data_IF_992190814478
#
_entry.id   IF_992190814478
#
_cell.length_a   1.000
_cell.length_b   1.000
_cell.length_c   1.000
_cell.angle_alpha   90.00
_cell.angle_beta   90.00
_cell.angle_gamma   90.00
#
_symmetry.space_group_name_H-M   'P 1'
#
loop_
_entity.id
_entity.type
_entity.pdbx_description
1 polymer ?
#
# COMPACT_ATOMS: atom_id res chain seq x y z
N UNK A 1 12.03 -26.36 -2.74
CA UNK A 1 10.49 -27.24 -3.54
C UNK A 1 9.70 -28.12 -3.17
N UNK A 2 8.63 -27.95 -1.72
CA UNK A 2 7.86 -28.88 -1.43
C UNK A 2 6.61 -29.39 -2.72
N UNK A 3 6.92 -30.97 -2.78
CA UNK A 3 6.48 -31.06 -3.88
C UNK A 3 4.84 -30.60 -4.59
N UNK A 4 4.01 -30.28 -5.40
CA UNK A 4 2.99 -30.10 -5.85
C UNK A 4 2.08 -31.27 -5.68
N UNK A 5 2.45 -32.41 -5.49
CA UNK A 5 1.59 -33.72 -5.35
C UNK A 5 1.21 -34.32 -3.69
N UNK A 6 1.08 -33.77 -2.92
CA UNK A 6 0.16 -34.42 -1.67
C UNK A 6 -0.67 -33.65 -1.41
N UNK A 7 -1.75 -32.74 -2.79
CA UNK A 7 -3.28 -32.24 -2.73
C UNK A 7 -3.83 -32.49 -4.06
N UNK A 8 -3.39 -33.66 -4.83
CA UNK A 8 -4.58 -33.99 -5.62
C UNK A 8 -5.30 -35.48 -5.33
N UNK A 9 -6.13 -35.08 -3.67
CA UNK A 9 -6.92 -36.29 -3.51
C UNK A 9 -8.42 -35.19 -3.39
N UNK A 10 -9.26 -35.49 -4.62
CA UNK A 10 -10.69 -35.03 -4.45
C UNK A 10 -11.04 -33.40 -5.39
N UNK A 11 -11.15 -33.95 -6.51
CA UNK A 11 -11.65 -32.59 -7.24
C UNK A 11 -12.94 -31.47 -6.54
N UNK A 12 -12.81 -30.80 -5.46
CA UNK A 12 -14.30 -30.70 -4.56
C UNK A 12 -14.50 -30.51 -2.99
N UNK A 13 -13.41 -31.03 -2.65
CA UNK A 13 -13.47 -31.15 -1.03
C UNK A 13 -12.79 -29.86 -0.37
N UNK A 14 -13.25 -29.17 0.54
CA UNK A 14 -12.72 -28.27 1.27
C UNK A 14 -11.55 -28.95 1.80
N UNK A 15 -10.71 -27.50 2.29
CA UNK A 15 -9.26 -28.17 2.75
C UNK A 15 -8.87 -27.05 3.90
N UNK A 16 -9.25 -28.43 5.16
CA UNK A 16 -9.25 -27.54 6.53
C UNK A 16 -7.42 -27.46 6.93
N UNK A 17 -7.20 -26.45 7.59
CA UNK A 17 -6.27 -25.72 8.20
C UNK A 17 -5.69 -25.06 9.83
N UNK A 18 -4.92 -25.81 10.29
CA UNK A 18 -4.78 -25.41 11.49
C UNK A 18 -3.27 -24.92 11.55
N UNK A 19 -3.62 -23.00 11.80
CA UNK A 19 -2.51 -22.84 12.24
C UNK A 19 -1.30 -22.64 13.12
N UNK A 20 -0.28 -22.85 13.05
CA UNK A 20 0.26 -22.96 14.37
C UNK A 20 0.18 -21.83 15.06
N UNK A 21 0.33 -20.64 14.89
CA UNK A 21 0.07 -19.50 15.91
C UNK A 21 -1.94 -19.57 16.16
N UNK A 22 -2.67 -20.55 15.88
CA UNK A 22 -4.18 -20.75 16.54
C UNK A 22 -4.92 -20.05 15.32
N UNK A 23 -6.27 -20.65 15.89
CA UNK A 23 -7.48 -20.55 15.40
C UNK A 23 -7.95 -21.39 14.20
N UNK A 24 -8.89 -21.52 13.09
CA UNK A 24 -8.54 -22.87 12.30
C UNK A 24 -8.87 -22.05 10.84
N UNK A 25 -8.70 -22.11 9.59
CA UNK A 25 -9.67 -21.78 8.23
C UNK A 25 -9.78 -23.19 7.30
N UNK A 26 -10.51 -22.73 6.97
CA UNK A 26 -10.79 -23.44 5.71
C UNK A 26 -10.81 -22.84 4.00
N UNK A 27 -10.16 -23.93 3.63
CA UNK A 27 -10.17 -23.34 2.01
C UNK A 27 -11.36 -24.29 1.21
N UNK A 28 -12.09 -23.15 0.00
CA UNK A 28 -13.05 -23.77 -0.40
C UNK A 28 -12.72 -23.53 -2.05
N UNK A 29 -12.14 -24.77 -2.99
CA UNK A 29 -12.26 -24.64 -4.19
C UNK A 29 -13.68 -23.54 -4.81
N UNK A 30 -13.27 -22.49 -5.73
CA UNK A 30 -14.03 -22.40 -6.48
C UNK A 30 -14.09 -22.99 -7.80
N UNK A 31 -15.99 -22.80 -8.70
CA UNK A 31 -15.92 -23.07 -9.79
C UNK A 31 -14.89 -22.74 -10.45
N UNK A 32 -14.75 -21.42 -11.23
CA UNK A 32 -13.40 -20.94 -11.76
C UNK A 32 -11.65 -20.83 -10.92
N UNK A 33 -11.37 -21.08 -10.93
CA UNK A 33 -9.92 -21.70 -10.51
C UNK A 33 -9.35 -20.47 -10.52
N UNK A 34 -9.85 -19.39 -10.57
CA UNK A 34 -8.80 -18.23 -10.75
C UNK A 34 -9.10 -17.42 -9.57
N UNK A 35 -10.43 -18.25 -8.73
CA UNK A 35 -10.87 -17.65 -7.42
C UNK A 35 -11.01 -19.05 -6.04
N UNK A 36 -10.77 -18.63 -5.12
CA UNK A 36 -10.78 -19.30 -4.07
C UNK A 36 -11.52 -19.00 -2.76
N UNK A 37 -12.14 -19.28 -1.66
CA UNK A 37 -12.61 -19.15 -0.82
C UNK A 37 -12.13 -19.57 0.31
N UNK A 38 -11.92 -18.66 1.13
CA UNK A 38 -10.99 -18.80 2.68
C UNK A 38 -12.41 -18.56 3.80
N UNK A 39 -12.68 -19.32 4.47
CA UNK A 39 -13.45 -19.05 5.67
C UNK A 39 -12.51 -19.09 6.64
N UNK A 40 -12.53 -18.15 7.52
CA UNK A 40 -11.74 -18.26 9.14
C UNK A 40 -12.91 -18.05 10.27
N UNK A 41 -12.37 -19.18 11.01
CA UNK A 41 -12.73 -19.48 12.62
C UNK A 41 -12.55 -18.65 13.56
N UNK A 42 -12.93 -18.70 14.58
CA UNK A 42 -12.93 -17.68 15.68
C UNK A 42 -11.00 -18.00 15.86
N UNK A 43 -10.51 -16.23 16.43
CA UNK A 43 -8.93 -15.88 16.57
C UNK A 43 -8.32 -16.41 15.73
N UNK A 44 -8.44 -16.65 14.30
CA UNK A 44 -8.02 -17.20 13.05
C UNK A 44 -7.26 -16.27 12.42
N UNK A 45 -5.70 -15.96 12.34
CA UNK A 45 -4.43 -14.93 11.74
C UNK A 45 -4.06 -15.38 11.28
N UNK A 46 -4.05 -15.20 9.65
CA UNK A 46 -3.08 -15.80 8.25
C UNK A 46 -2.31 -14.50 8.31
N UNK A 47 -0.95 -15.26 7.37
CA UNK A 47 0.16 -14.25 7.01
C UNK A 47 -0.12 -14.46 5.63
N UNK A 48 -0.24 -13.57 4.74
CA UNK A 48 -0.66 -13.78 3.26
C UNK A 48 0.30 -13.18 2.27
N UNK A 49 1.19 -13.83 1.29
CA UNK A 49 2.22 -13.16 0.67
C UNK A 49 1.51 -13.40 -0.64
N UNK A 50 1.83 -12.67 -1.87
CA UNK A 50 1.33 -12.52 -3.48
C UNK A 50 0.72 -11.60 -4.03
N UNK A 51 -0.11 -11.82 -5.25
CA UNK A 51 -1.04 -10.82 -5.96
C UNK A 51 -2.03 -11.11 -6.34
N UNK A 52 -2.73 -10.73 -5.29
CA UNK A 52 -4.54 -11.26 -5.59
C UNK A 52 -5.23 -10.27 -4.63
N UNK A 53 -6.41 -9.93 -5.27
CA UNK A 53 -7.22 -9.17 -4.46
C UNK A 53 -8.53 -9.85 -3.84
N UNK A 54 -9.17 -9.39 -2.68
CA UNK A 54 -9.95 -10.40 -2.34
C UNK A 54 -11.02 -9.12 -1.47
N UNK A 55 -12.43 -9.62 -1.19
CA UNK A 55 -13.74 -9.31 -0.97
C UNK A 55 -13.50 -10.27 0.21
N UNK A 56 -14.67 -9.43 1.20
CA UNK A 56 -15.06 -9.76 2.54
C UNK A 56 -16.91 -10.17 2.07
N UNK A 57 -16.93 -11.13 2.16
CA UNK A 57 -18.70 -11.92 1.93
C UNK A 57 -19.09 -11.82 2.64
N UNK A 58 -18.77 -11.90 4.16
CA UNK A 58 -19.51 -12.51 5.47
C UNK A 58 -18.38 -12.07 6.57
N UNK A 59 -18.98 -12.07 7.69
CA UNK A 59 -18.17 -11.34 8.77
C UNK A 59 -17.24 -10.40 8.74
N UNK A 60 -16.30 -9.65 9.37
CA UNK A 60 -15.31 -8.80 9.37
C UNK A 60 -14.30 -9.34 9.90
N UNK A 61 -13.37 -8.86 8.71
CA UNK A 61 -11.49 -8.86 8.54
C UNK A 61 -10.66 -8.26 8.73
N UNK A 62 -9.81 -7.70 9.44
CA UNK A 62 -8.46 -6.98 9.79
C UNK A 62 -7.54 -7.22 8.96
N UNK A 63 -7.24 -6.46 8.03
CA UNK A 63 -6.11 -6.73 7.42
C UNK A 63 -5.09 -5.20 7.33
N UNK A 64 -4.21 -6.04 8.08
CA UNK A 64 -2.99 -4.92 8.06
C UNK A 64 -3.16 -3.54 8.77
N UNK A 65 -4.18 -3.96 9.86
CA UNK A 65 -4.85 -2.46 10.75
C UNK A 65 -6.08 -2.17 9.94
N UNK A 66 -6.27 -2.15 8.55
CA UNK A 66 -7.77 -2.12 8.49
C UNK A 66 -8.90 -2.82 8.24
N UNK A 67 -10.23 -2.62 9.02
CA UNK A 67 -11.39 -3.59 9.17
C UNK A 67 -12.04 -3.66 7.75
N UNK A 68 -12.43 -4.76 7.34
CA UNK A 68 -13.58 -4.40 6.30
C UNK A 68 -14.62 -5.08 6.74
N UNK A 69 -15.56 -4.42 6.26
CA UNK A 69 -16.85 -4.87 6.63
C UNK A 69 -17.35 -6.18 5.32
N UNK A 70 -18.02 -6.71 5.49
CA UNK A 70 -19.11 -7.39 4.37
C UNK A 70 -19.73 -6.92 3.82
N UNK A 71 -19.73 -6.74 2.73
CA UNK A 71 -20.44 -6.34 1.36
C UNK A 71 -20.97 -7.15 0.38
N UNK A 72 -22.10 -6.88 -0.79
CA UNK A 72 -22.39 -7.59 -1.33
C UNK A 72 -21.72 -7.53 -2.49
N UNK A 73 -21.26 -8.99 -2.60
CA UNK A 73 -20.94 -9.11 -4.04
C UNK A 73 -20.43 -8.27 -5.35
N UNK A 74 -18.99 -7.70 -5.50
CA UNK A 74 -18.92 -6.91 -7.02
C UNK A 74 -17.81 -6.35 -7.26
N UNK A 75 -17.62 -6.50 -8.59
CA UNK A 75 -16.21 -6.58 -8.87
C UNK A 75 -14.83 -5.28 -8.10
N UNK A 76 -15.77 -4.17 -8.07
CA UNK A 76 -15.84 -3.03 -7.58
C UNK A 76 -15.21 -2.75 -5.85
N UNK A 77 -15.75 -3.98 -5.56
CA UNK A 77 -15.13 -4.17 -3.75
C UNK A 77 -14.05 -4.93 -3.94
N UNK A 78 -13.26 -5.40 -4.97
CA UNK A 78 -12.36 -6.25 -4.87
C UNK A 78 -10.72 -5.15 -4.03
N UNK A 79 -10.20 -5.39 -3.08
CA UNK A 79 -8.57 -4.79 -2.17
C UNK A 79 -7.29 -5.59 -2.80
N UNK A 80 -7.21 -4.59 -3.56
CA UNK A 80 -5.77 -5.01 -4.07
C UNK A 80 -4.46 -5.65 -3.22
N UNK A 81 -3.55 -6.73 -3.14
CA UNK A 81 -2.72 -6.99 -2.39
C UNK A 81 -2.00 -7.85 -2.97
N UNK A 82 -0.41 -6.99 -2.60
CA UNK A 82 0.46 -7.50 -3.84
C UNK A 82 1.66 -6.61 -3.23
N UNK A 83 2.02 -8.19 -2.23
CA UNK A 83 3.14 -8.19 -1.44
C UNK A 83 4.44 -9.30 -2.07
N UNK A 84 5.17 -8.56 -2.67
CA UNK A 84 6.78 -9.76 -3.17
C UNK A 84 7.06 -10.11 -1.86
N UNK A 85 7.75 -11.38 -2.13
CA UNK A 85 8.65 -12.50 -1.32
C UNK A 85 10.09 -11.44 -0.41
N UNK A 86 10.20 -11.75 0.65
CA UNK A 86 11.21 -10.60 1.21
C UNK A 86 10.48 -9.96 1.95
N UNK A 87 9.33 -9.75 1.79
CA UNK A 87 8.54 -8.00 2.17
C UNK A 87 7.72 -8.53 3.64
N UNK A 88 7.30 -8.16 4.58
CA UNK A 88 6.14 -8.22 5.41
C UNK A 88 5.25 -8.54 4.97
N UNK A 89 4.37 -9.63 5.41
CA UNK A 89 3.10 -10.47 4.94
C UNK A 89 2.26 -9.62 5.58
N UNK A 90 1.27 -9.46 4.37
CA UNK A 90 -0.55 -8.93 4.89
C UNK A 90 -0.77 -10.14 5.71
N UNK A 91 -1.25 -9.18 6.65
CA UNK A 91 -1.80 -9.88 8.24
C UNK A 91 -3.30 -9.60 8.28
N UNK A 92 -3.65 -11.18 7.39
CA UNK A 92 -5.12 -11.22 7.87
C UNK A 92 -5.88 -11.75 8.92
N UNK A 93 -6.75 -11.16 9.78
CA UNK A 93 -7.62 -11.95 11.40
C UNK A 93 -8.75 -11.51 11.11
N UNK A 94 -9.75 -12.21 11.92
CA UNK A 94 -11.18 -12.01 12.19
C UNK A 94 -11.13 -11.07 12.60
N UNK A 95 -12.07 -10.49 13.22
CA UNK A 95 -12.62 -9.58 14.24
C UNK A 95 -13.77 -10.65 14.89
N UNK A 96 -13.21 -11.55 15.73
CA UNK A 96 -14.37 -12.10 16.69
C UNK A 96 -15.72 -11.51 16.98
N UNK A 97 -15.32 -10.09 17.29
CA UNK A 97 -16.81 -9.50 18.08
C UNK A 97 -17.52 -9.08 17.63
N UNK A 98 -17.25 -8.63 16.07
CA UNK A 98 -18.23 -8.01 15.21
C UNK A 98 -18.75 -9.11 13.79
N UNK A 99 -18.17 -10.28 14.05
CA UNK A 99 -18.17 -11.84 13.33
C UNK A 99 -19.02 -12.31 14.18
N UNK A 100 -19.79 -12.51 15.32
CA UNK A 100 -20.78 -13.52 16.31
C UNK A 100 -22.08 -13.55 15.62
N UNK A 101 -22.75 -12.32 14.72
CA UNK A 101 -23.81 -12.84 13.83
C UNK A 101 -23.68 -13.98 13.51
N UNK A 102 -24.36 -15.23 12.99
CA UNK A 102 -24.63 -16.25 12.04
C UNK A 102 -26.21 -16.39 11.54
N UNK A 103 -26.24 -16.44 10.22
CA UNK A 103 -27.29 -16.43 9.80
C UNK A 103 -26.96 -17.67 7.99
N UNK A 104 -27.14 -18.86 8.75
CA UNK A 104 -26.28 -19.80 7.77
C UNK A 104 -27.17 -19.73 6.36
N UNK A 105 -28.26 -19.50 6.24
CA UNK A 105 -29.02 -19.42 4.86
C UNK A 105 -29.04 -18.21 4.19
N UNK A 106 -28.06 -16.93 4.63
CA UNK A 106 -27.15 -16.25 3.96
C UNK A 106 -25.54 -16.52 3.67
N UNK A 107 -25.47 -17.14 4.48
CA UNK A 107 -23.62 -18.12 4.12
C UNK A 107 -23.99 -18.85 3.40
N UNK A 108 -24.49 -19.98 3.11
CA UNK A 108 -25.35 -20.92 2.15
C UNK A 108 -25.29 -19.83 0.52
N UNK A 109 -26.23 -19.18 0.78
CA UNK A 109 -26.40 -18.34 -0.38
C UNK A 109 -24.88 -18.14 -0.75
N UNK A 110 -24.46 -17.10 -0.18
CA UNK A 110 -23.28 -16.46 -0.50
C UNK A 110 -21.91 -17.56 -1.02
N UNK A 111 -21.76 -18.99 -0.40
CA UNK A 111 -21.02 -19.43 -0.71
C UNK A 111 -21.74 -20.82 -2.29
N UNK A 112 -22.39 -20.20 -2.41
CA UNK A 112 -23.54 -20.82 -3.73
C UNK A 112 -23.18 -20.14 -5.08
N UNK A 113 -22.74 -19.05 -4.92
CA UNK A 113 -22.36 -17.93 -5.99
C UNK A 113 -20.75 -18.87 -6.89
N UNK A 114 -20.27 -19.50 -5.92
CA UNK A 114 -18.62 -19.75 -5.90
C UNK A 114 -18.36 -21.17 -5.65
N UNK A 115 -18.72 -21.86 -5.14
CA UNK A 115 -18.84 -23.03 -4.31
C UNK A 115 -19.62 -24.25 -4.89
N UNK A 116 -19.42 -25.13 -5.35
CA UNK A 116 -19.89 -26.37 -6.04
C UNK A 116 -21.15 -26.98 -4.95
N UNK A 117 -20.28 -27.25 -3.58
CA UNK A 117 -21.40 -27.67 -2.67
C UNK A 117 -20.64 -27.09 -1.21
N UNK A 118 -21.46 -26.44 -0.82
CA UNK A 118 -21.11 -25.42 0.21
C UNK A 118 -21.82 -25.92 1.39
N UNK A 119 -22.27 -27.27 1.38
CA UNK A 119 -22.66 -27.81 2.62
C UNK A 119 -21.67 -28.30 3.08
N UNK A 120 -20.39 -28.81 2.50
CA UNK A 120 -19.09 -29.40 2.90
C UNK A 120 -18.52 -28.58 4.08
N UNK A 121 -18.91 -27.13 4.13
CA UNK A 121 -18.40 -26.12 5.05
C UNK A 121 -19.20 -25.76 6.29
N UNK A 122 -20.46 -26.54 6.49
CA UNK A 122 -21.48 -26.13 7.55
C UNK A 122 -20.56 -26.86 8.44
N UNK A 123 -20.38 -27.96 9.01
CA UNK A 123 -19.45 -28.31 10.25
C UNK A 123 -18.61 -27.47 10.17
N UNK A 124 -17.43 -27.52 9.59
CA UNK A 124 -16.34 -26.13 10.17
C UNK A 124 -16.80 -25.10 10.49
N UNK A 125 -17.93 -24.48 9.87
CA UNK A 125 -18.88 -23.36 10.18
C UNK A 125 -19.58 -23.00 11.64
N UNK A 126 -19.98 -24.27 12.05
CA UNK A 126 -20.27 -24.87 13.27
C UNK A 126 -19.61 -24.75 14.19
N UNK A 127 -18.49 -25.35 14.05
CA UNK A 127 -17.09 -25.86 14.92
C UNK A 127 -16.60 -24.82 15.26
N UNK A 128 -16.58 -23.42 14.66
CA UNK A 128 -15.29 -22.77 14.74
C UNK A 128 -16.15 -21.11 14.70
N UNK A 129 -17.32 -21.04 15.01
CA UNK A 129 -17.60 -19.49 15.41
C UNK A 129 -17.18 -18.56 16.27
N UNK A 130 -17.22 -17.24 16.11
CA UNK A 130 -17.48 -16.49 14.90
C UNK A 130 -16.54 -16.80 13.96
N UNK A 131 -17.68 -16.90 12.53
CA UNK A 131 -16.61 -16.77 11.44
C UNK A 131 -16.57 -15.82 10.87
N UNK A 132 -15.49 -15.52 9.54
CA UNK A 132 -16.07 -14.54 8.37
C UNK A 132 -15.33 -15.47 7.09
N UNK A 133 -15.87 -14.79 5.91
CA UNK A 133 -15.99 -15.29 4.55
C UNK A 133 -15.22 -14.38 3.81
N UNK A 134 -13.98 -14.65 3.22
CA UNK A 134 -13.57 -13.93 1.82
C UNK A 134 -13.29 -14.74 0.83
N UNK A 135 -13.54 -13.68 -0.51
CA UNK A 135 -13.82 -13.98 -1.37
C UNK A 135 -11.80 -13.85 -2.34
N UNK A 136 -11.07 -14.43 -2.69
CA UNK A 136 -9.52 -13.90 -3.26
C UNK A 136 -9.74 -14.39 -4.67
N UNK A 137 -9.49 -13.48 -5.58
CA UNK A 137 -9.16 -13.64 -6.76
C UNK A 137 -7.48 -13.65 -7.14
N UNK A 138 -7.50 -14.56 -7.12
CA UNK A 138 -5.77 -15.44 -7.14
C UNK A 138 -4.94 -14.81 -8.68
N UNK A 139 -6.03 -14.26 -9.40
CA UNK A 139 -4.88 -14.24 -11.11
C UNK A 139 -5.00 -12.40 -10.67
N UNK A 140 -3.32 -12.23 -11.04
CA UNK A 140 -2.55 -11.28 -10.92
C UNK A 140 -3.01 -10.00 -12.35
N UNK A 141 -3.50 -8.70 -11.56
CA UNK A 141 -3.36 -8.00 -12.65
C UNK A 141 -2.80 -7.13 -13.79
N UNK A 142 -2.91 -6.21 -14.32
CA UNK A 142 -1.70 -6.02 -15.86
C UNK A 142 -0.81 -5.19 -15.16
N UNK A 143 -1.24 -4.48 -14.18
CA UNK A 143 0.23 -3.44 -13.40
C UNK A 143 1.21 -3.93 -13.13
N UNK A 144 0.23 -5.45 -12.04
CA UNK A 144 1.05 -6.52 -11.10
C UNK A 144 1.97 -6.91 -11.93
N UNK A 145 1.56 -7.69 -13.43
CA UNK A 145 1.93 -8.36 -14.62
C UNK A 145 3.42 -7.56 -15.11
N UNK A 146 3.26 -6.47 -15.60
CA UNK A 146 4.46 -5.70 -15.90
C UNK A 146 5.04 -5.40 -15.01
N UNK A 147 5.02 -5.23 -13.88
CA UNK A 147 6.24 -4.94 -12.58
C UNK A 147 6.79 -6.31 -12.15
N UNK A 148 6.03 -7.26 -12.49
CA UNK A 148 7.03 -9.17 -12.52
C UNK A 148 7.97 -8.64 -14.12
N UNK A 149 7.06 -8.42 -15.23
CA UNK A 149 7.75 -8.82 -16.05
C UNK A 149 9.19 -7.88 -16.39
N UNK A 150 9.44 -6.41 -15.63
CA UNK A 150 10.30 -5.89 -15.46
C UNK A 150 11.32 -6.62 -14.53
N UNK A 151 10.89 -6.75 -13.35
CA UNK A 151 11.99 -7.43 -12.59
C UNK A 151 12.65 -9.11 -12.78
N UNK A 152 11.87 -9.86 -13.45
CA UNK A 152 12.31 -11.06 -14.23
C UNK A 152 13.65 -10.98 -14.79
N UNK A 153 13.49 -9.91 -15.96
CA UNK A 153 14.28 -9.42 -16.60
C UNK A 153 16.01 -9.01 -15.87
N UNK A 154 16.17 -8.59 -14.49
CA UNK A 154 17.34 -8.91 -13.95
C UNK A 154 17.38 -10.16 -13.47
N UNK A 155 18.83 -11.04 -13.96
CA UNK A 155 18.96 -11.67 -13.51
C UNK A 155 19.55 -12.14 -12.10
N UNK A 156 19.45 -10.93 -11.32
CA UNK A 156 19.82 -11.25 -9.89
C UNK A 156 18.45 -10.77 -9.19
N UNK A 157 16.97 -10.94 -10.00
CA UNK A 157 16.31 -11.04 -8.98
C UNK A 157 15.41 -12.28 -8.76
N UNK A 158 15.15 -13.27 -8.20
CA UNK A 158 14.12 -14.23 -7.73
C UNK A 158 12.85 -13.76 -7.68
N UNK A 159 11.92 -14.79 -8.31
CA UNK A 159 10.68 -14.71 -8.89
C UNK A 159 9.72 -14.03 -7.41
N UNK A 160 9.56 -12.21 -7.95
CA UNK A 160 9.66 -11.73 -6.64
C UNK A 160 8.16 -11.88 -5.70
N UNK A 161 7.16 -12.55 -6.75
CA UNK A 161 5.74 -13.48 -6.19
C UNK A 161 6.41 -14.83 -5.65
N UNK A 162 5.59 -15.25 -4.59
CA UNK A 162 6.04 -16.42 -3.87
C UNK A 162 6.20 -17.66 -4.83
N UNK A 163 6.92 -18.39 -4.75
CA UNK A 163 6.49 -19.48 -4.42
C UNK A 163 6.95 -20.53 -3.50
N UNK A 164 7.10 -19.61 -1.89
CA UNK A 164 7.16 -20.02 -0.81
C UNK A 164 6.25 -20.08 0.18
N UNK A 165 5.94 -20.90 0.95
CA UNK A 165 4.87 -21.24 1.96
C UNK A 165 4.25 -22.58 1.15
N UNK A 166 2.64 -22.38 1.68
CA UNK A 166 1.15 -22.98 1.49
C UNK A 166 0.73 -22.49 0.78
N UNK A 167 0.59 -23.09 -0.99
CA UNK A 167 0.36 -22.22 -1.90
C UNK A 167 -1.86 -22.23 -1.93
N UNK A 168 -2.32 -21.33 -2.10
CA UNK A 168 -3.68 -21.17 -1.72
C UNK A 168 -4.32 -21.06 -3.04
N UNK A 169 -3.44 -20.71 -3.99
CA UNK A 169 -3.87 -20.22 -5.60
C UNK A 169 -2.70 -19.52 -6.18
N UNK A 170 -2.72 -19.13 -7.41
CA UNK A 170 -2.00 -19.00 -8.60
C UNK A 170 -0.99 -18.35 -8.09
N UNK A 171 -1.36 -16.92 -7.26
CA UNK A 171 -0.41 -15.91 -6.65
C UNK A 171 -0.94 -15.86 -5.64
N UNK A 172 -1.23 -16.80 -4.65
CA UNK A 172 -1.23 -16.35 -3.08
C UNK A 172 -1.08 -17.75 -2.32
N UNK A 173 0.15 -16.89 -1.23
CA UNK A 173 0.84 -17.92 -0.24
C UNK A 173 0.44 -18.04 0.83
N UNK A 174 -0.02 -19.03 1.82
CA UNK A 174 0.00 -18.87 3.00
C UNK A 174 1.28 -19.11 3.94
N UNK A 175 2.00 -18.02 5.08
CA UNK A 175 3.18 -18.64 5.38
C UNK A 175 2.99 -18.86 6.97
N UNK A 176 2.10 -18.80 7.84
CA UNK A 176 2.41 -18.92 9.07
C UNK A 176 3.10 -20.09 9.59
N UNK A 177 2.82 -21.05 9.31
CA UNK A 177 3.35 -22.80 9.75
C UNK A 177 5.22 -22.96 9.17
N UNK A 178 5.35 -21.83 8.14
CA UNK A 178 7.21 -21.19 7.61
C UNK A 178 7.57 -19.99 8.43
N UNK A 179 7.04 -19.46 8.98
CA UNK A 179 7.17 -18.09 9.44
C UNK A 179 7.86 -18.64 10.81
N UNK A 180 9.08 -17.81 11.11
CA UNK A 180 9.77 -18.12 12.50
C UNK A 180 9.06 -17.73 13.56
N UNK A 181 9.32 -17.72 14.60
CA UNK A 181 8.44 -17.22 16.16
C UNK A 181 8.83 -15.71 16.13
N UNK A 182 9.87 -15.39 16.16
CA UNK A 182 10.45 -14.15 16.29
C UNK A 182 10.14 -13.17 14.94
N UNK A 183 9.60 -13.62 13.88
CA UNK A 183 9.07 -12.27 12.89
C UNK A 183 7.58 -12.37 13.08
N UNK A 184 7.33 -13.19 13.49
CA UNK A 184 5.59 -13.28 14.07
C UNK A 184 5.49 -12.20 15.61
N UNK A 185 6.20 -11.91 16.34
CA UNK A 185 6.67 -11.24 17.42
C UNK A 185 6.47 -10.22 17.22
N UNK A 186 7.73 -9.93 16.29
CA UNK A 186 7.78 -8.86 15.52
C UNK A 186 6.72 -7.66 14.94
N UNK A 187 5.84 -9.02 13.73
CA UNK A 187 4.90 -8.39 13.56
C UNK A 187 3.59 -7.41 14.85
N UNK A 188 3.19 -9.11 15.58
CA UNK A 188 2.48 -8.51 16.79
C UNK A 188 2.91 -7.19 17.69
N UNK A 189 4.42 -7.27 17.93
CA UNK A 189 4.55 -5.82 18.43
C UNK A 189 4.36 -4.49 17.64
N UNK A 190 4.57 -4.71 16.23
CA UNK A 190 4.72 -3.83 15.56
C UNK A 190 3.10 -3.29 15.33
N UNK A 191 2.04 -4.39 15.71
CA UNK A 191 0.37 -4.37 15.83
C UNK A 191 0.07 -3.57 17.01
N UNK A 192 0.61 -3.64 18.34
CA UNK A 192 0.22 -3.01 19.24
C UNK A 192 1.06 -1.75 19.54
N UNK A 193 2.06 -1.71 18.93
CA UNK A 193 2.48 -0.24 18.93
C UNK A 193 1.62 0.68 18.22
N UNK A 194 1.48 0.12 16.92
CA UNK A 194 0.57 1.62 16.15
C UNK A 194 -1.26 1.69 16.70
N UNK A 195 -1.43 0.88 17.21
CA UNK A 195 -2.79 0.83 18.49
C UNK A 195 -2.33 1.89 19.28
N UNK A 196 -1.33 1.99 20.15
CA UNK A 196 -0.84 2.87 21.26
C UNK A 196 -0.93 4.21 20.45
N UNK A 197 -0.38 4.38 19.49
CA UNK A 197 -0.39 5.42 18.82
C UNK A 197 -1.33 6.10 18.28
N UNK A 198 -2.28 5.19 17.46
CA UNK A 198 -3.91 5.58 17.40
C UNK A 198 -4.41 6.60 18.41
N UNK A 199 -4.72 5.93 19.55
CA UNK A 199 -5.30 6.13 20.71
C UNK A 199 -4.95 7.16 21.27
N UNK A 200 -4.03 7.62 21.14
CA UNK A 200 -3.58 9.25 21.68
C UNK A 200 -3.43 10.10 20.83
N UNK A 201 -3.50 9.66 18.90
CA UNK A 201 -3.89 10.86 18.13
C UNK A 201 -5.15 11.02 18.60
N UNK A 202 -6.30 9.72 18.90
CA UNK A 202 -7.71 9.96 18.92
C UNK A 202 -7.71 10.91 19.95
N UNK A 203 -7.25 10.82 20.82
CA UNK A 203 -7.90 11.97 22.32
C UNK A 203 -7.17 13.05 21.67
N UNK A 204 -6.20 12.90 21.17
CA UNK A 204 -5.53 14.68 20.69
C UNK A 204 -6.25 15.14 19.96
N UNK A 205 -6.97 14.70 19.08
CA UNK A 205 -7.52 15.46 17.73
C UNK A 205 -9.14 15.72 18.09
N UNK A 206 -9.63 15.13 19.32
CA UNK A 206 -11.19 15.30 19.41
C UNK A 206 -10.89 16.64 20.33
N UNK A 207 -9.86 17.26 20.89
CA UNK A 207 -9.90 18.34 21.45
C UNK A 207 -9.09 19.61 20.89
N UNK A 208 -8.51 19.32 19.97
CA UNK A 208 -7.93 20.21 18.64
C UNK A 208 -8.03 20.25 17.50
N UNK A 209 -8.67 19.28 17.29
CA UNK A 209 -9.17 19.20 16.18
C UNK A 209 -8.53 18.95 14.86
N UNK A 210 -7.34 19.34 14.77
CA UNK A 210 -5.86 18.93 14.42
C UNK A 210 -4.84 18.60 14.97
N UNK A 211 -4.52 17.41 14.11
CA UNK A 211 -3.17 16.70 14.90
C UNK A 211 -2.43 16.15 13.54
N UNK A 212 -0.89 16.46 14.14
CA UNK A 212 0.13 16.02 13.03
C UNK A 212 1.22 14.93 13.74
N UNK A 213 1.17 13.55 13.14
CA UNK A 213 2.17 12.96 14.06
C UNK A 213 3.41 12.25 12.32
N UNK A 214 4.63 12.93 13.19
CA UNK A 214 5.71 12.28 12.36
C UNK A 214 6.06 11.40 12.92
N UNK A 215 6.78 10.79 11.82
CA UNK A 215 7.25 9.59 11.61
C UNK A 215 8.83 9.45 11.16
N UNK A 216 9.74 9.34 12.09
CA UNK A 216 11.28 9.32 12.35
C UNK A 216 12.11 8.23 12.36
N UNK A 217 13.09 8.38 11.78
CA UNK A 217 14.09 7.06 12.02
C UNK A 217 14.73 7.06 10.71
N UNK A 218 16.03 6.02 10.86
CA UNK A 218 16.89 5.73 9.71
C UNK A 218 16.63 5.38 9.23
N UNK A 219 17.01 5.02 7.51
CA UNK A 219 17.28 4.65 6.53
C UNK A 219 16.57 3.08 6.33
N UNK A 220 15.31 2.15 6.23
CA UNK A 220 15.23 0.50 6.25
C UNK A 220 14.66 0.19 7.55
N UNK A 221 14.40 1.50 8.71
CA UNK A 221 13.56 1.18 10.11
C UNK A 221 12.24 0.57 9.89
N UNK A 222 11.90 0.83 8.71
CA UNK A 222 10.11 0.58 8.69
C UNK A 222 9.61 2.08 9.08
N UNK A 223 10.14 3.03 8.66
CA UNK A 223 9.05 4.59 8.38
C UNK A 223 7.96 3.99 7.62
N UNK A 224 7.76 3.92 6.45
CA UNK A 224 6.85 3.88 5.22
C UNK A 224 5.78 2.73 5.79
N UNK A 225 5.83 1.56 6.51
CA UNK A 225 5.68 0.31 7.34
C UNK A 225 4.42 1.24 7.86
N UNK A 226 5.44 1.86 9.00
CA UNK A 226 4.28 2.42 10.47
C UNK A 226 3.71 3.65 9.82
N UNK A 227 4.02 4.47 8.50
CA UNK A 227 2.82 5.02 8.37
C UNK A 227 1.46 4.50 7.65
N UNK A 228 1.61 3.50 6.86
CA UNK A 228 0.45 2.65 6.14
C UNK A 228 -0.37 1.81 7.68
N UNK A 229 0.07 1.69 8.74
CA UNK A 229 0.07 0.48 9.60
C UNK A 229 -1.28 1.68 10.67
N UNK A 230 -0.57 2.58 11.15
CA UNK A 230 -1.12 3.86 11.73
C UNK A 230 -2.43 5.07 10.77
N UNK A 231 -2.16 5.33 9.51
CA UNK A 231 -3.26 5.11 8.26
C UNK A 231 -4.33 4.30 8.61
N UNK A 232 -4.02 2.93 8.36
CA UNK A 232 -4.99 2.07 8.15
C UNK A 232 -5.80 1.84 10.22
N UNK A 233 -5.04 1.68 10.75
CA UNK A 233 -6.19 1.79 12.11
C UNK A 233 -6.27 3.13 12.48
N UNK A 234 -5.83 3.83 12.22
CA UNK A 234 -7.06 5.31 12.22
C UNK A 234 -8.34 5.18 11.81
N UNK A 235 -8.51 4.54 10.23
CA UNK A 235 -9.34 4.27 9.40
C UNK A 235 -10.62 3.17 10.39
N UNK A 236 -9.69 2.35 10.86
CA UNK A 236 -10.38 1.09 11.68
C UNK A 236 -11.36 1.44 12.30
N UNK A 237 -10.53 2.56 13.10
CA UNK A 237 -10.93 3.21 14.88
C UNK A 237 -12.29 3.67 14.37
N UNK A 238 -12.70 4.85 13.36
CA UNK A 238 -13.82 5.64 12.72
C UNK A 238 -14.86 4.79 12.50
N UNK A 239 -14.55 3.72 12.19
CA UNK A 239 -15.74 2.55 11.64
C UNK A 239 -16.24 1.90 12.36
N UNK A 240 -14.92 1.78 13.59
CA UNK A 240 -16.22 1.83 15.02
C UNK A 240 -16.53 2.54 16.16
N UNK A 241 -15.91 3.74 15.55
CA UNK A 241 -17.08 4.90 16.30
C UNK A 241 -17.58 5.64 15.71
N UNK A 242 -18.90 5.29 14.93
CA UNK A 242 -19.52 6.08 13.81
C UNK A 242 -20.37 7.35 14.82
N UNK A 243 -20.07 7.58 16.20
CA UNK A 243 -21.03 8.29 16.81
C UNK A 243 -19.65 9.56 17.05
N UNK A 244 -18.42 9.32 16.76
CA UNK A 244 -17.27 10.24 16.96
C UNK A 244 -17.35 11.84 15.26
N UNK A 245 -16.69 12.74 15.89
CA UNK A 245 -16.61 13.53 14.71
C UNK A 245 -15.97 12.90 13.34
N UNK A 246 -16.24 13.02 12.29
CA UNK A 246 -15.22 12.81 11.13
C UNK A 246 -13.95 12.81 11.10
N UNK A 247 -13.07 12.23 11.03
CA UNK A 247 -11.88 12.45 11.04
C UNK A 247 -10.90 12.10 9.59
N UNK A 248 -10.59 13.09 8.80
CA UNK A 248 -10.11 13.21 7.41
C UNK A 248 -8.64 12.99 7.58
N UNK A 249 -7.88 11.86 7.42
CA UNK A 249 -6.37 11.11 7.38
C UNK A 249 -5.68 11.91 6.13
N UNK A 250 -4.67 12.27 6.36
CA UNK A 250 -3.92 12.92 5.49
C UNK A 250 -2.15 12.28 5.59
N UNK A 251 -1.34 12.12 4.11
CA UNK A 251 0.01 11.44 4.56
C UNK A 251 0.72 12.83 3.57
N UNK A 252 1.86 13.21 4.54
CA UNK A 252 3.01 14.21 4.07
C UNK A 252 3.91 13.38 3.98
N UNK A 253 4.45 13.43 2.43
CA UNK A 253 5.98 12.37 2.19
C UNK A 253 6.70 13.41 1.90
N UNK A 254 7.41 13.38 2.70
CA UNK A 254 8.95 14.12 2.67
C UNK A 254 9.90 13.10 2.00
N UNK A 255 9.80 12.42 1.68
CA UNK A 255 11.10 11.43 1.36
C UNK A 255 10.79 11.27 0.03
N UNK A 256 11.72 12.09 -0.77
CA UNK A 256 12.28 12.22 -2.16
C UNK A 256 13.01 11.39 -2.65
N UNK A 257 13.16 10.26 -2.06
CA UNK A 257 14.30 9.15 -2.25
C UNK A 257 13.62 7.97 -2.29
N UNK A 258 12.34 7.69 -1.84
CA UNK A 258 11.62 6.38 -1.63
C UNK A 258 10.28 7.02 -1.20
N UNK A 259 9.70 7.62 -2.16
CA UNK A 259 7.76 8.41 -2.13
C UNK A 259 6.93 6.39 -1.89
N UNK A 260 5.90 7.05 -1.26
CA UNK A 260 5.57 6.52 -0.83
C UNK A 260 4.06 6.22 -1.64
N UNK A 261 3.45 7.01 -1.91
CA UNK A 261 2.72 7.31 -3.24
C UNK A 261 2.83 8.17 -5.04
N UNK A 262 4.04 8.29 -4.64
CA UNK A 262 4.79 8.93 -6.07
C UNK A 262 6.32 8.07 -6.34
N UNK A 263 6.12 8.36 -8.04
CA UNK A 263 7.78 8.09 -7.78
C UNK A 263 8.93 8.41 -6.82
N UNK A 264 9.72 8.52 -7.09
CA UNK A 264 10.88 9.47 -6.39
C UNK A 264 11.23 11.08 -6.76
N UNK A 265 11.90 11.69 -6.17
CA UNK A 265 11.88 12.99 -6.51
C UNK A 265 10.81 14.32 -6.56
N UNK A 266 9.43 13.52 -5.76
CA UNK A 266 8.25 14.43 -5.16
C UNK A 266 8.45 13.99 -3.66
N UNK A 267 7.63 15.64 -3.16
CA UNK A 267 7.22 15.80 -2.00
C UNK A 267 5.56 15.97 -2.26
N UNK A 268 4.71 14.81 -1.49
CA UNK A 268 3.53 15.15 -2.06
C UNK A 268 2.65 15.23 -0.85
N UNK A 269 1.25 15.74 -0.36
CA UNK A 269 0.49 15.97 0.07
C UNK A 269 -1.13 15.32 -0.40
N UNK A 270 -1.77 13.68 0.71
CA UNK A 270 -2.73 13.56 -0.28
C UNK A 270 -3.57 12.89 1.14
N UNK A 271 -4.82 13.13 0.75
CA UNK A 271 -6.19 12.69 1.61
C UNK A 271 -5.97 11.27 1.59
N UNK A 272 -6.25 10.39 2.61
CA UNK A 272 -5.70 8.67 2.14
C UNK A 272 -7.02 7.98 2.36
N UNK A 273 -8.14 8.26 1.41
CA UNK A 273 -9.69 7.56 1.36
C UNK A 273 -9.83 6.26 1.27
N UNK A 274 -8.51 5.57 1.33
CA UNK A 274 -8.49 3.46 0.78
C UNK A 274 -7.68 3.36 1.69
N UNK A 275 -8.01 2.17 1.97
CA UNK A 275 -6.53 1.29 2.84
C UNK A 275 -5.09 1.07 2.10
N UNK A 276 -4.15 1.29 2.83
CA UNK A 276 -2.84 1.18 2.24
C UNK A 276 -2.44 -0.30 2.81
N UNK A 277 -2.55 -1.06 1.87
CA UNK A 277 -2.08 -2.34 1.57
C UNK A 277 -0.76 -3.34 0.79
N UNK A 278 0.07 -3.75 1.13
CA UNK A 278 1.30 -3.70 -0.01
C UNK A 278 2.09 -2.80 0.19
N UNK A 279 3.15 -2.80 -0.89
CA UNK A 279 4.09 -2.29 -0.74
C UNK A 279 4.25 -1.04 -1.76
N UNK A 280 5.16 -0.08 -1.50
CA UNK A 280 4.99 1.35 -2.17
C UNK A 280 4.90 1.29 -3.51
N UNK A 281 5.74 0.55 -4.31
CA UNK A 281 5.83 0.07 -5.65
C UNK A 281 4.28 -0.81 -6.21
N UNK A 282 3.49 -1.20 -5.60
CA UNK A 282 2.39 -1.46 -6.32
C UNK A 282 1.43 -0.92 -5.75
N UNK A 283 1.59 -0.03 -4.89
CA UNK A 283 0.80 1.32 -4.60
C UNK A 283 0.38 2.35 -5.18
N UNK A 284 1.40 2.35 -6.14
CA UNK A 284 1.48 3.87 -7.15
C UNK A 284 0.23 4.92 -7.60
N UNK A 285 -0.05 6.18 -7.41
CA UNK A 285 -1.02 6.93 -7.92
C UNK A 285 -0.57 7.46 -8.69
N UNK A 286 -1.38 7.58 -10.74
CA UNK A 286 -1.41 8.23 -11.36
C UNK A 286 -1.14 9.34 -11.35
N UNK A 287 -2.17 9.99 -10.02
CA UNK A 287 -2.32 11.59 -10.15
C UNK A 287 -2.37 11.75 -8.65
N UNK A 288 -1.49 12.34 -7.88
CA UNK A 288 -1.95 12.92 -6.94
C UNK A 288 -2.64 14.41 -6.53
N UNK A 289 -3.32 15.05 -5.97
CA UNK A 289 -3.96 16.06 -6.16
C UNK A 289 -2.78 17.33 -5.26
N UNK A 290 -1.93 16.82 -4.62
CA UNK A 290 -0.86 17.83 -4.35
C UNK A 290 0.68 17.33 -4.43
N UNK A 291 1.07 17.28 -5.56
CA UNK A 291 2.72 16.83 -5.77
C UNK A 291 3.60 17.72 -6.03
N UNK A 292 4.30 17.71 -5.23
CA UNK A 292 5.68 19.11 -5.74
C UNK A 292 7.07 18.21 -6.39
N UNK A 293 7.62 18.94 -7.61
CA UNK A 293 8.17 17.69 -7.86
C UNK A 293 9.91 18.78 -7.41
N UNK A 294 10.41 17.88 -6.70
CA UNK A 294 11.98 18.30 -6.25
C UNK A 294 13.00 18.24 -6.95
N UNK A 295 12.82 17.04 -8.27
CA UNK A 295 14.14 17.07 -9.31
C UNK A 295 15.05 15.82 -8.87
N UNK A 296 15.55 15.82 -7.94
CA UNK A 296 16.28 14.67 -7.12
C UNK A 296 15.52 13.55 -6.15
N UNK A 297 16.64 12.65 -6.20
CA UNK A 297 16.37 11.70 -5.00
C UNK A 297 16.92 11.72 -3.89
N UNK A 298 17.86 13.14 -3.71
CA UNK A 298 18.26 13.40 -2.43
C UNK A 298 17.92 14.69 -2.12
N UNK A 299 17.56 15.34 -0.84
CA UNK A 299 17.37 16.72 -0.09
C UNK A 299 18.80 17.71 -0.42
N UNK A 300 19.84 16.76 -0.54
CA UNK A 300 21.09 17.38 -0.42
C UNK A 300 21.79 18.36 -1.75
N UNK A 301 20.89 18.42 -2.51
CA UNK A 301 21.10 18.90 -3.88
C UNK A 301 20.81 20.42 -3.71
N UNK A 302 18.94 20.73 -2.94
CA UNK A 302 19.30 22.05 -2.11
C UNK A 302 18.24 21.73 -1.25
N UNK A 303 18.91 22.16 -0.08
CA UNK A 303 18.00 21.64 0.92
C UNK A 303 17.07 22.99 1.21
N UNK A 304 17.19 24.63 0.67
CA UNK A 304 16.40 24.94 0.88
C UNK A 304 15.21 24.99 0.44
N UNK A 305 15.35 24.72 -0.90
CA UNK A 305 14.14 24.25 -2.06
C UNK A 305 13.20 23.45 -1.76
N UNK A 306 13.88 21.95 -0.88
CA UNK A 306 13.43 21.14 -0.01
C UNK A 306 12.39 21.25 0.89
N UNK A 307 13.18 22.49 1.91
CA UNK A 307 12.01 23.06 2.68
C UNK A 307 10.73 23.84 2.64
N UNK A 308 11.47 24.82 1.55
CA UNK A 308 10.22 25.43 0.93
C UNK A 308 8.92 24.60 0.35
N UNK A 309 9.31 23.57 -0.43
CA UNK A 309 8.13 22.98 -0.99
C UNK A 309 7.25 21.94 0.23
N UNK A 310 8.14 21.56 1.42
CA UNK A 310 7.30 21.18 2.51
C UNK A 310 6.46 22.29 3.08
N UNK A 311 7.24 23.25 3.51
CA UNK A 311 6.34 24.86 4.01
C UNK A 311 5.03 24.74 3.20
N UNK A 312 5.42 24.84 1.96
CA UNK A 312 3.86 25.32 0.87
C UNK A 312 2.98 24.11 1.10
N UNK A 313 3.33 22.77 1.27
CA UNK A 313 2.08 21.68 1.50
C UNK A 313 2.01 22.03 3.23
N UNK A 314 2.57 22.10 4.36
CA UNK A 314 1.68 22.58 5.29
C UNK A 314 0.99 24.00 5.65
N UNK A 315 1.05 24.77 4.53
CA UNK A 315 0.51 25.81 4.52
C UNK A 315 -0.65 25.53 3.80
N UNK A 316 -0.76 25.32 2.24
CA UNK A 316 -1.51 24.45 1.87
C UNK A 316 -2.85 23.48 2.88
N UNK A 317 -2.03 22.40 3.40
CA UNK A 317 -3.12 21.37 4.35
C UNK A 317 -3.74 22.87 5.71
N UNK A 318 -2.98 23.64 5.91
CA UNK A 318 -3.54 24.65 7.08
C UNK A 318 -4.51 25.23 6.59
N UNK A 319 -4.63 25.66 4.83
CA UNK A 319 -5.27 26.73 4.32
C UNK A 319 -6.70 25.75 3.99
N UNK A 320 -6.43 24.64 3.69
CA UNK A 320 -7.63 23.56 3.60
C UNK A 320 -8.13 23.64 4.34
N UNK A 321 -8.21 23.85 6.00
CA UNK A 321 -8.52 23.02 7.16
C UNK A 321 -9.49 24.08 7.29
N UNK A 322 -8.92 25.92 7.26
CA UNK A 322 -9.23 26.70 7.31
C UNK A 322 -11.14 26.88 6.99
N UNK A 323 -10.68 26.51 4.99
CA UNK A 323 -11.64 26.87 4.61
C UNK A 323 -12.87 25.80 4.51
N UNK A 324 -12.69 24.58 4.76
CA UNK A 324 -13.60 23.38 5.24
C UNK A 324 -15.21 23.68 5.48
N UNK A 325 -15.23 23.43 4.76
CA UNK A 325 -17.27 23.98 5.06
C UNK A 325 -17.52 23.05 6.40
N UNK A 326 -16.92 21.50 6.55
CA UNK A 326 -17.55 20.74 7.57
C UNK A 326 -17.06 21.02 9.12
N UNK A 327 -17.51 22.27 9.93
CA UNK A 327 -16.79 23.08 10.75
C UNK A 327 -16.18 21.66 12.20
N UNK A 328 -17.24 20.57 11.73
CA UNK A 328 -17.02 19.46 12.98
C UNK A 328 -16.18 18.11 12.42
N UNK A 329 -15.60 18.26 10.68
CA UNK A 329 -14.40 17.75 10.83
C UNK A 329 -13.03 17.68 11.66
N UNK A 330 -12.47 16.59 12.16
CA UNK A 330 -11.25 16.52 12.77
C UNK A 330 -10.17 16.38 11.09
N UNK A 331 -8.93 16.48 11.67
CA UNK A 331 -7.68 16.47 10.37
C UNK A 331 -6.41 16.02 11.18
N UNK A 332 -6.31 14.84 10.82
CA UNK A 332 -4.80 14.07 10.87
C UNK A 332 -3.76 13.56 10.23
N UNK A 333 -2.62 15.01 10.13
CA UNK A 333 -1.56 14.46 9.12
C UNK A 333 -0.41 13.75 9.60
N UNK A 334 -0.30 11.99 8.84
CA UNK A 334 0.60 11.68 8.92
C UNK A 334 1.71 11.93 8.25
N UNK A 335 3.39 12.18 8.85
CA UNK A 335 4.17 12.44 7.94
C UNK A 335 5.67 11.73 7.66
N UNK A 336 5.60 11.06 6.77
CA UNK A 336 6.71 10.05 6.34
C UNK A 336 8.20 10.76 6.35
N UNK A 337 8.73 11.05 6.98
CA UNK A 337 10.13 11.60 6.73
C UNK A 337 11.40 11.03 6.25
N UNK A 338 11.95 11.55 5.41
CA UNK A 338 13.72 11.13 5.20
C UNK A 338 14.14 10.07 5.63
N UNK A 339 15.21 9.41 5.35
CA UNK A 339 15.70 8.53 6.20
C UNK A 339 17.27 8.97 6.23
N UNK A 340 17.44 10.28 5.63
CA UNK A 340 19.01 10.79 6.50
C UNK A 340 19.00 11.69 7.50
N UNK A 341 19.56 10.87 8.41
CA UNK A 341 19.37 11.31 10.27
C UNK A 341 20.90 11.40 10.84
N UNK A 342 22.16 11.99 9.47
CA UNK A 342 23.58 12.07 10.50
C UNK A 342 24.04 13.23 9.58
N UNK A 343 24.90 14.25 10.23
CA UNK A 343 25.61 15.25 9.37
C UNK A 343 24.59 16.45 8.82
N UNK A 344 24.80 16.63 8.01
CA UNK A 344 24.16 17.41 7.12
C UNK A 344 22.42 17.32 6.88
N UNK A 345 22.40 15.56 7.19
CA UNK A 345 21.05 15.09 7.46
C UNK A 345 20.13 15.64 8.64
N UNK A 346 21.08 15.45 9.86
CA UNK A 346 20.43 15.60 10.87
C UNK A 346 19.79 17.17 11.07
N UNK A 347 20.81 18.08 10.48
CA UNK A 347 20.07 19.73 10.71
C UNK A 347 19.06 19.70 9.84
N UNK A 348 18.71 19.46 8.45
CA UNK A 348 17.92 19.13 7.58
C UNK A 348 16.18 18.83 8.44
N UNK A 349 16.20 17.13 9.25
CA UNK A 349 15.93 16.80 10.25
C UNK A 349 15.23 17.77 10.91
N UNK A 350 16.06 18.91 11.70
CA UNK A 350 15.75 19.39 12.43
C UNK A 350 14.79 20.71 12.04
N UNK A 351 15.05 21.28 10.46
CA UNK A 351 14.53 21.68 9.52
C UNK A 351 13.32 22.01 9.26
N UNK A 352 12.90 20.50 8.34
CA UNK A 352 11.80 19.96 8.56
C UNK A 352 10.90 19.74 9.74
N UNK A 353 10.86 19.42 10.79
CA UNK A 353 10.59 19.54 12.52
C UNK A 353 9.77 20.74 12.77
N UNK A 354 10.78 21.95 12.49
CA UNK A 354 10.61 23.22 12.36
C UNK A 354 9.60 23.90 11.40
N UNK A 355 9.56 23.22 10.58
CA UNK A 355 8.68 23.37 9.39
C UNK A 355 6.78 23.42 9.37
N UNK A 356 7.45 21.78 10.27
CA UNK A 356 6.38 20.62 10.05
C UNK A 356 5.20 20.88 11.63
N UNK A 357 6.02 21.19 12.69
CA UNK A 357 5.53 21.53 13.80
C UNK A 357 4.48 20.68 14.60
N UNK A 358 5.37 19.11 14.19
CA UNK A 358 4.66 18.15 15.05
C UNK A 358 3.74 17.92 16.42
N UNK A 359 2.96 16.99 16.44
CA UNK A 359 2.51 17.51 17.97
C UNK A 359 3.18 16.48 18.91
N UNK A 360 3.27 14.76 17.92
CA UNK A 360 3.85 13.81 18.19
C UNK A 360 5.22 13.10 17.36
N UNK A 361 5.70 12.87 17.85
CA UNK A 361 7.00 12.24 17.22
C UNK A 361 7.02 10.89 17.40
N UNK A 362 7.19 9.79 16.37
CA UNK A 362 7.80 8.10 16.44
C UNK A 362 8.66 8.10 16.23
N UNK A 363 9.71 7.56 16.66
CA UNK A 363 10.99 7.41 16.16
C UNK A 363 10.82 5.85 16.17
N UNK A 364 11.84 5.02 14.76
CA UNK A 364 12.03 3.92 14.76
C UNK A 364 13.48 3.64 14.82
N UNK A 365 13.64 2.59 15.56
CA UNK A 365 15.03 1.82 15.98
C UNK A 365 15.22 0.38 15.48
N UNK A 366 14.45 0.61 14.69
CA UNK A 366 14.46 -1.19 14.32
C UNK A 366 15.37 -1.57 12.84
N UNK A 367 16.62 -2.37 13.34
CA UNK A 367 17.31 -3.28 12.13
C UNK A 367 16.66 -4.76 12.57
N UNK A 368 16.18 -4.85 10.83
CA UNK A 368 16.21 -6.40 10.03
C UNK A 368 15.52 -6.57 9.27
N UNK A 369 16.10 -6.67 8.04
CA UNK A 369 15.81 -7.91 7.35
C UNK A 369 17.24 -7.61 5.69
N UNK A 370 17.30 -8.24 4.54
CA UNK A 370 17.64 -8.09 3.47
C UNK A 370 16.75 -7.70 2.84
N UNK A 371 16.67 -6.22 2.74
CA UNK A 371 16.03 -5.24 1.82
C UNK A 371 16.92 -5.20 0.16
N UNK A 372 15.80 -4.83 -0.33
CA UNK A 372 16.81 -4.86 -2.17
C UNK A 372 16.92 -3.32 -1.61
N UNK A 373 18.38 -3.04 -2.42
CA UNK A 373 18.63 -1.68 -2.65
C UNK A 373 17.97 -0.70 -2.70
N UNK A 374 18.29 1.03 -2.56
CA UNK A 374 17.57 2.14 -1.93
C UNK A 374 17.41 2.05 -3.93
N UNK A 375 18.07 1.90 -4.81
CA UNK A 375 18.50 2.00 -5.90
C UNK A 375 17.07 1.33 -6.91
N UNK A 376 17.38 -0.12 -6.53
CA UNK A 376 16.58 -1.12 -7.17
C UNK A 376 15.06 -0.89 -6.52
N UNK A 377 14.30 -0.47 -5.10
CA UNK A 377 12.95 0.14 -5.21
C UNK A 377 12.85 1.33 -5.55
N UNK A 378 13.96 2.08 -5.89
CA UNK A 378 13.10 3.27 -6.84
C UNK A 378 13.02 2.81 -7.95
N UNK A 379 13.93 1.97 -8.79
CA UNK A 379 13.36 1.82 -10.14
C UNK A 379 11.98 0.87 -9.89
N UNK A 380 11.82 -0.31 -9.03
CA UNK A 380 10.72 -0.38 -8.70
C UNK A 380 9.22 0.22 -8.84
N UNK A 381 9.33 1.60 -7.62
CA UNK A 381 8.53 2.59 -7.83
C UNK A 381 7.83 2.93 -9.33
N UNK A 382 9.27 3.41 -10.18
CA UNK A 382 9.02 4.17 -11.43
C UNK A 382 8.55 2.84 -12.12
N UNK A 383 8.59 1.66 -11.88
CA UNK A 383 8.14 0.61 -13.08
C UNK A 383 6.49 0.28 -12.40
N UNK A 384 5.94 0.92 -11.06
CA UNK A 384 4.92 0.41 -10.64
C UNK A 384 4.24 2.01 -11.02
N UNK A 385 4.81 3.24 -11.48
CA UNK A 385 4.19 4.20 -11.59
C UNK A 385 3.55 3.55 -12.97
N UNK A 386 4.79 3.70 -13.84
CA UNK A 386 4.53 3.24 -15.40
C UNK A 386 3.55 2.37 -15.46
N UNK A 387 3.35 1.02 -14.82
CA UNK A 387 2.12 -0.10 -14.70
C UNK A 387 0.77 0.62 -14.71
N UNK A 388 0.60 1.82 -14.22
CA UNK A 388 -0.89 2.08 -13.81
C UNK A 388 -1.38 2.47 -15.66
N UNK A 389 -0.53 2.71 -16.21
CA UNK A 389 -0.67 3.02 -17.67
C UNK A 389 -1.84 1.57 -18.12
N UNK A 390 -1.33 0.36 -17.74
CA UNK A 390 -1.83 -1.01 -18.64
C UNK A 390 -3.21 -0.99 -17.65
N UNK A 391 -3.56 -0.32 -16.34
CA UNK A 391 -4.60 -0.26 -15.90
C UNK A 391 -5.17 0.55 -16.90
N UNK A 392 -5.75 1.43 -17.63
CA UNK A 392 -6.70 2.76 -18.31
C UNK A 392 -6.99 1.84 -19.74
N UNK A 393 -6.14 1.34 -20.41
CA UNK A 393 -6.59 0.92 -21.71
C UNK A 393 -6.65 -0.21 -21.96
N UNK A 394 -8.23 -0.52 -22.03
CA UNK A 394 -9.04 -1.89 -22.08
C UNK A 394 -8.51 -2.74 -23.44
N UNK A 395 -8.37 -1.90 -24.27
CA UNK A 395 -8.54 -2.08 -25.63
C UNK A 395 -7.01 -3.07 -26.19
N UNK A 396 -5.86 -2.75 -25.87
CA UNK A 396 -4.74 -3.32 -25.85
C UNK A 396 -4.35 -4.44 -24.69
N UNK A 397 -4.84 -4.21 -23.48
CA UNK A 397 -5.25 -5.46 -22.97
C UNK A 397 -5.86 -6.59 -23.45
N UNK A 398 -6.82 -6.45 -24.18
CA UNK A 398 -7.33 -7.73 -24.73
C UNK A 398 -6.76 -8.59 -25.77
N UNK A 399 -6.36 -7.75 -26.26
CA UNK A 399 -5.44 -8.76 -27.70
C UNK A 399 -3.99 -8.65 -27.06
N UNK A 400 -3.53 -8.66 -25.94
CA UNK A 400 -2.13 -9.41 -25.25
C UNK A 400 -2.09 -10.12 -24.08
N UNK A 401 -3.51 -10.38 -24.02
CA UNK A 401 -3.39 -11.45 -22.81
C UNK A 401 -2.25 -12.14 -22.38
N UNK A 402 -1.25 -12.88 -23.59
CA UNK A 402 -0.65 -13.52 -23.76
C UNK A 402 0.74 -13.30 -23.95
N UNK A 403 0.99 -11.89 -24.14
CA UNK A 403 2.08 -10.85 -24.37
C UNK A 403 2.97 -10.62 -23.53
N UNK A 404 4.01 -10.08 -23.33
CA UNK A 404 4.83 -9.01 -22.49
C UNK A 404 4.62 -8.20 -22.88
N UNK A 405 4.01 -6.87 -21.87
CA UNK A 405 3.75 -5.73 -21.97
C UNK A 405 4.98 -4.34 -22.10
N UNK A 406 4.67 -3.99 -22.99
CA UNK A 406 5.73 -3.27 -23.40
C UNK A 406 5.81 -1.77 -23.56
N UNK A 407 6.10 -0.81 -22.72
CA UNK A 407 5.83 0.72 -22.76
C UNK A 407 6.23 1.24 -24.34
N UNK A 408 6.95 0.26 -25.08
CA UNK A 408 6.80 0.69 -26.59
C UNK A 408 5.42 0.02 -27.47
N UNK A 409 4.77 -0.23 -26.89
CA UNK A 409 3.36 -0.50 -27.80
C UNK A 409 2.06 0.12 -27.17
N UNK A 410 2.19 1.06 -26.05
CA UNK A 410 1.46 2.16 -25.93
C UNK A 410 1.89 3.19 -26.88
N UNK A 411 0.35 4.01 -27.10
CA UNK A 411 0.54 5.27 -28.07
C UNK A 411 0.98 6.16 -26.98
N UNK A 412 2.08 7.06 -27.82
CA UNK A 412 3.16 8.47 -27.60
C UNK A 412 2.18 9.78 -27.59
N UNK A 413 2.39 10.27 -26.39
CA UNK A 413 1.61 12.01 -26.88
C UNK A 413 2.91 12.72 -27.19
N UNK A 414 1.85 13.55 -28.11
CA UNK A 414 2.92 14.47 -29.17
C UNK A 414 2.41 15.75 -28.16
N UNK A 415 3.41 16.60 -27.75
CA UNK A 415 3.44 17.89 -27.84
C UNK A 415 4.10 18.78 -28.53
N UNK A 416 3.45 20.12 -28.53
CA UNK A 416 3.98 21.18 -29.38
C UNK A 416 5.56 21.80 -28.74
N UNK A 417 6.65 21.51 -29.02
CA UNK A 417 7.51 22.23 -27.84
C UNK A 417 7.25 23.75 -28.02
N UNK A 418 6.31 24.59 -28.62
CA UNK A 418 6.36 25.49 -28.21
C UNK A 418 5.12 25.98 -27.23
N UNK A 419 4.50 24.79 -26.60
CA UNK A 419 3.68 24.73 -25.25
C UNK A 419 4.31 24.41 -23.90
N UNK A 420 5.49 24.32 -24.44
CA UNK A 420 6.33 23.42 -22.94
C UNK A 420 7.34 24.57 -22.38
N UNK A 421 7.88 24.50 -21.70
CA UNK A 421 9.11 25.24 -20.79
C UNK A 421 10.05 24.47 -20.66
N UNK A 422 11.01 24.16 -20.90
CA UNK A 422 11.88 22.97 -20.13
C UNK A 422 13.06 23.82 -18.68
N UNK A 423 12.80 23.32 -17.48
CA UNK A 423 13.52 23.80 -16.61
C UNK A 423 14.05 23.04 -16.04
N UNK A 424 15.68 23.05 -15.71
CA UNK A 424 16.67 22.45 -15.26
C UNK A 424 17.17 23.47 -13.79
N UNK A 425 17.31 22.33 -13.47
CA UNK A 425 17.21 23.02 -11.58
C UNK A 425 19.03 23.71 -11.86
N UNK A 426 19.04 24.61 -11.12
CA UNK A 426 21.11 25.39 -11.59
C UNK A 426 21.74 24.86 -10.73
N UNK A 427 21.34 23.74 -9.58
CA UNK A 427 22.51 22.37 -9.11
C UNK A 427 22.57 21.41 -9.92
N UNK A 428 22.15 21.46 -10.92
CA UNK A 428 22.33 20.26 -11.80
C UNK A 428 23.52 20.75 -12.87
N UNK A 429 24.50 19.81 -13.29
CA UNK A 429 25.41 20.25 -14.00
C UNK A 429 24.89 20.77 -15.51
N UNK A 430 25.45 22.12 -15.67
CA UNK A 430 25.35 22.67 -17.42
C UNK A 430 25.66 21.95 -18.35
N UNK A 431 24.34 22.09 -18.93
CA UNK A 431 24.05 21.19 -20.70
C UNK A 431 24.14 22.17 -21.66
N UNK A 432 25.14 22.45 -22.38
CA UNK A 432 25.10 23.34 -23.57
C UNK A 432 23.78 23.29 -24.41
N UNK A 433 23.33 24.03 -24.93
CA UNK A 433 22.15 24.11 -24.85
C UNK A 433 22.12 22.88 -26.15
N UNK A 434 23.22 23.57 -27.25
CA UNK A 434 22.67 22.38 -28.51
C UNK A 434 22.93 20.98 -27.94
N UNK A 435 23.10 20.48 -27.20
CA UNK A 435 22.84 19.43 -26.56
C UNK A 435 21.83 18.75 -25.58
N UNK A 436 21.05 19.76 -25.29
CA UNK A 436 19.92 19.96 -24.48
C UNK A 436 18.50 18.79 -24.84
N UNK A 437 18.18 18.59 -26.12
CA UNK A 437 16.98 17.23 -26.45
C UNK A 437 17.83 16.51 -26.35
N UNK A 438 19.25 15.73 -26.39
CA UNK A 438 19.55 14.77 -26.74
C UNK A 438 20.15 14.23 -25.26
N UNK A 439 20.15 15.58 -24.60
CA UNK A 439 20.06 15.21 -23.01
C UNK A 439 18.91 14.22 -22.30
N UNK A 440 18.08 14.77 -22.91
CA UNK A 440 16.01 14.48 -22.67
C UNK A 440 15.81 13.19 -22.66
N UNK A 441 16.79 12.96 -24.44
CA UNK A 441 16.05 11.82 -25.08
C UNK A 441 16.22 10.53 -24.50
N UNK A 442 15.01 9.71 -23.68
CA UNK A 442 14.73 8.60 -23.16
C UNK A 442 15.13 9.29 -21.28
N UNK A 443 15.27 10.28 -21.40
CA UNK A 443 15.27 10.55 -19.71
C UNK A 443 13.85 10.84 -19.02
N UNK A 444 13.79 10.74 -17.42
CA UNK A 444 12.26 10.69 -16.90
C UNK A 444 12.29 12.49 -16.71
N UNK A 445 11.41 13.10 -17.02
CA UNK A 445 11.09 14.20 -16.80
C UNK A 445 9.27 14.69 -16.11
N UNK A 446 9.16 15.29 -15.33
CA UNK A 446 8.26 15.26 -14.77
C UNK A 446 7.59 16.83 -15.51
N UNK A 447 6.14 16.37 -15.86
CA UNK A 447 5.26 17.95 -16.73
C UNK A 447 5.07 18.48 -15.44
N UNK A 448 5.51 19.68 -15.31
CA UNK A 448 5.22 20.45 -13.61
C UNK A 448 3.95 21.46 -14.60
N UNK A 449 2.93 21.63 -13.80
CA UNK A 449 2.33 23.56 -14.08
C UNK A 449 2.88 23.98 -13.27
N UNK A 450 3.22 25.21 -13.49
CA UNK A 450 3.52 26.39 -12.77
C UNK A 450 2.45 27.30 -12.06
N UNK A 451 2.30 27.43 -10.89
CA UNK A 451 1.64 27.94 -10.41
C UNK A 451 1.39 29.74 -10.49
N UNK A 452 0.43 30.28 -10.56
CA UNK A 452 0.24 31.61 -10.52
C UNK A 452 1.39 32.19 -9.06
N UNK A 453 2.57 33.37 -9.31
CA UNK A 453 3.12 33.53 -7.89
C UNK A 453 4.18 33.09 -8.13
N UNK A 454 4.30 32.08 -8.62
CA UNK A 454 5.67 31.18 -8.55
C UNK A 454 6.71 30.94 -9.73
N UNK A 455 6.38 31.54 -10.83
CA UNK A 455 6.79 31.99 -11.89
C UNK A 455 8.26 32.72 -11.32
N UNK A 456 8.64 33.69 -10.57
CA UNK A 456 10.14 34.05 -9.92
C UNK A 456 10.90 32.71 -9.50
N UNK A 457 10.42 31.40 -9.65
CA UNK A 457 11.48 31.09 -9.32
C UNK A 457 11.35 29.16 -10.14
N UNK A 458 11.29 29.80 -11.66
CA UNK A 458 11.59 29.12 -12.74
C UNK A 458 12.31 29.48 -13.81
#
# INVERSE_FOLDING_TARGET
MIPVNQQQQSLGSPIHFKPKFGGNFLQCLCTDPSHTVLIFGKQTKLFLNGVFSFQVLYGYINVNGYLFSPKKYNYSNYVKVAIPCGYLPATFSINDKLSTELHFERIQSRLREFVNDPKKAETFIENNKPIAIVLIKTKMDNASRFIQQQLNNSSDVLNIFPQFGIQLGMNLCYLNDQMNARDVEGLVTLEKDYYSVCEKIYRFVESEKKCIAFISGNKGVGKSTTSRFVINALNTYLLLHPSKPSCRIFLLDTDVGQSELSPAGCVSLCEIKKPLIGVPFTSQLPSLPKSLFFGSNSPAIDTDFYIKLIGYLIDYFNKMIKEDSNKDDNFVLIVNSLGWITDLGYDLMLRVLNTVKPHFLKERNFTNSKHPTSAQLRNFQMAGYLAQLFTQERSLIERNQNNALKLADLPSYRVRFCSVSIYIHPEFRYVDDKLMLCALNCSFVALCKIEEGFERFF
#
